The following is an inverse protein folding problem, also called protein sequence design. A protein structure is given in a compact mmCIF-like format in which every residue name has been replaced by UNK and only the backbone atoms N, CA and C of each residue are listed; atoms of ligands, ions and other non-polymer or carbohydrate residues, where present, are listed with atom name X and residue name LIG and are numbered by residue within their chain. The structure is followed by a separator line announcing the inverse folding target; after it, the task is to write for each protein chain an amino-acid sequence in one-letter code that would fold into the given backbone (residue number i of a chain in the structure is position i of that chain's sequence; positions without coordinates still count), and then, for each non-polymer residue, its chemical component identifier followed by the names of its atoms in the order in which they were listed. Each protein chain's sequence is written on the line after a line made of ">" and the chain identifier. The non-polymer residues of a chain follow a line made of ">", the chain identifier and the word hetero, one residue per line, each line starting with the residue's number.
data_IF_469463369898
#
_entry.id   IF_469463369898
#
_cell.length_a   1.000
_cell.length_b   1.000
_cell.length_c   1.000
_cell.angle_alpha   90.00
_cell.angle_beta   90.00
_cell.angle_gamma   90.00
#
_symmetry.space_group_name_H-M   'P 1'
#
loop_
_entity.id
_entity.type
_entity.pdbx_description
1 polymer ?
#
# COMPACT_ATOMS: atom_id res chain seq x y z
N UNK A 1 9.15 -10.78 3.61
CA UNK A 1 8.77 -9.21 3.34
C UNK A 1 7.44 -8.34 4.05
N UNK A 2 7.29 -7.49 4.15
CA UNK A 2 6.22 -6.50 4.84
C UNK A 2 5.52 -6.44 2.77
N UNK A 3 4.69 -7.03 2.76
CA UNK A 3 3.96 -6.20 1.71
C UNK A 3 3.11 -5.07 1.44
N UNK A 4 3.12 -4.66 0.36
CA UNK A 4 2.76 -3.36 -0.08
C UNK A 4 1.61 -3.31 -1.06
N UNK A 5 0.36 -2.18 -1.16
CA UNK A 5 -0.91 -2.22 -1.70
C UNK A 5 -1.12 -0.67 -1.70
N UNK A 6 -1.23 -0.39 -2.72
CA UNK A 6 -1.03 0.89 -3.46
C UNK A 6 -2.56 0.95 -3.89
N UNK A 7 -3.18 1.98 -3.38
CA UNK A 7 -4.86 2.38 -3.63
C UNK A 7 -4.70 3.53 -4.15
N UNK A 8 -5.51 3.50 -5.66
CA UNK A 8 -6.23 4.49 -6.10
C UNK A 8 -7.54 4.89 -6.79
N UNK A 9 -7.89 6.04 -6.68
CA UNK A 9 -9.22 6.23 -7.63
C UNK A 9 -9.24 6.05 -9.42
N UNK A 10 -7.90 6.03 -9.52
CA UNK A 10 -7.59 5.36 -10.76
C UNK A 10 -6.12 4.04 -11.02
N UNK A 11 -6.92 3.43 -11.31
CA UNK A 11 -6.47 2.24 -12.47
C UNK A 11 -4.68 2.62 -12.48
N UNK A 12 -4.75 3.50 -13.64
CA UNK A 12 -3.12 3.99 -14.04
C UNK A 12 -2.32 5.05 -13.24
N UNK A 13 -2.88 5.48 -12.03
CA UNK A 13 -1.96 5.95 -11.12
C UNK A 13 -1.49 4.87 -9.78
N UNK A 14 -2.71 4.34 -9.59
CA UNK A 14 -2.36 2.60 -8.92
C UNK A 14 -1.11 1.56 -9.60
N UNK A 15 -1.43 1.42 -10.54
CA UNK A 15 0.02 0.47 -11.16
C UNK A 15 1.12 1.73 -11.72
N UNK A 16 1.21 2.65 -12.20
CA UNK A 16 2.39 3.26 -12.07
C UNK A 16 3.17 3.97 -10.98
N UNK A 17 2.36 3.89 -10.09
CA UNK A 17 3.04 3.79 -8.68
C UNK A 17 3.93 2.81 -8.53
N UNK A 18 2.56 1.73 -8.21
CA UNK A 18 3.56 0.26 -8.24
C UNK A 18 4.63 -0.09 -8.83
N UNK A 19 4.47 0.54 -10.50
CA UNK A 19 5.70 0.24 -11.07
C UNK A 19 7.11 1.06 -10.93
N UNK A 20 6.88 2.06 -10.38
CA UNK A 20 7.60 3.03 -10.20
C UNK A 20 8.49 2.47 -8.98
N UNK A 21 7.71 1.94 -7.85
CA UNK A 21 8.21 1.22 -6.49
C UNK A 21 9.12 0.02 -6.88
N UNK A 22 8.92 -0.91 -7.72
CA UNK A 22 9.26 -1.58 -8.31
C UNK A 22 10.53 -1.80 -8.98
N UNK A 23 11.22 -0.82 -9.07
CA UNK A 23 12.45 -0.14 -10.04
C UNK A 23 13.11 -0.35 -9.17
N UNK A 24 13.64 0.12 -7.85
CA UNK A 24 14.18 -0.30 -6.96
C UNK A 24 14.59 -1.01 -5.91
N UNK A 25 14.01 -1.86 -5.99
CA UNK A 25 13.42 -3.30 -5.11
C UNK A 25 13.65 -4.51 -5.52
N UNK A 26 13.68 -5.72 -5.36
CA UNK A 26 13.87 -6.95 -4.93
C UNK A 26 12.17 -7.55 -6.03
N UNK A 27 12.24 -8.23 -7.18
CA UNK A 27 10.65 -8.81 -7.47
C UNK A 27 10.38 -10.01 -6.49
N UNK A 28 11.13 -9.82 -5.21
CA UNK A 28 10.26 -11.06 -4.29
C UNK A 28 9.51 -10.40 -3.58
N UNK A 29 9.33 -9.03 -3.30
CA UNK A 29 8.68 -7.39 -2.65
C UNK A 29 7.37 -8.04 -3.26
N UNK A 30 6.26 -8.01 -2.54
CA UNK A 30 4.94 -8.10 -3.86
C UNK A 30 4.54 -6.15 -2.83
N UNK A 31 4.27 -5.89 -4.06
CA UNK A 31 3.67 -4.33 -4.34
C UNK A 31 2.90 -4.69 -5.66
N UNK A 32 1.32 -4.72 -4.94
CA UNK A 32 0.05 -4.92 -5.42
C UNK A 32 -0.61 -3.59 -5.76
N UNK A 33 -1.27 -3.32 -7.14
CA UNK A 33 -2.01 -2.26 -7.40
C UNK A 33 -3.44 -2.40 -6.74
N UNK A 34 -4.22 -1.46 -6.49
CA UNK A 34 -5.69 -1.63 -6.12
C UNK A 34 -6.73 -0.08 -6.56
N UNK A 35 -6.52 -0.21 -8.04
CA UNK A 35 -7.17 1.37 -8.28
C UNK A 35 -8.16 1.39 -9.31
N UNK A 36 -8.97 2.43 -9.02
CA UNK A 36 -10.39 2.23 -9.81
C UNK A 36 -11.54 1.23 -9.08
N UNK A 37 -12.91 1.40 -9.85
CA UNK A 37 -13.83 0.34 -9.23
C UNK A 37 -13.61 -0.50 -10.19
N UNK A 38 -14.58 -1.76 -10.00
CA UNK A 38 -14.53 -3.21 -10.67
C UNK A 38 -14.42 -3.04 -11.52
N UNK A 39 -14.94 -2.24 -12.89
CA UNK A 39 -15.02 -2.29 -14.00
C UNK A 39 -13.64 -1.69 -14.99
N UNK A 40 -12.70 -0.54 -13.38
CA UNK A 40 -11.51 0.04 -14.50
C UNK A 40 -11.95 1.44 -14.01
N UNK A 41 -13.19 1.75 -13.90
CA UNK A 41 -13.55 3.15 -14.04
C UNK A 41 -12.96 3.82 -12.47
N UNK A 42 -13.05 4.99 -12.72
CA UNK A 42 -12.88 6.39 -11.57
C UNK A 42 -13.36 5.82 -10.09
N UNK A 43 -13.08 5.88 -9.58
CA UNK A 43 -13.53 5.27 -8.20
C UNK A 43 -12.39 4.52 -6.91
N UNK A 44 -13.03 3.61 -5.96
CA UNK A 44 -12.54 2.89 -5.37
C UNK A 44 -13.25 2.15 -4.96
N UNK A 45 -12.97 0.27 -4.75
CA UNK A 45 -13.42 -0.61 -4.31
C UNK A 45 -13.10 -1.51 -3.14
N UNK A 46 -13.74 -1.42 -2.36
CA UNK A 46 -12.89 -1.75 -0.95
C UNK A 46 -13.34 -3.79 -1.16
N UNK A 47 -13.86 -4.58 -1.89
CA UNK A 47 -13.51 -5.91 -2.33
C UNK A 47 -12.13 -5.96 -3.17
N UNK A 48 -11.85 -5.24 -4.14
CA UNK A 48 -10.81 -4.88 -5.10
C UNK A 48 -9.79 -5.07 -3.57
N UNK A 49 -9.84 -4.08 -2.85
CA UNK A 49 -8.99 -3.42 -2.01
C UNK A 49 -8.43 -4.62 -1.03
N UNK A 50 -9.44 -5.86 -0.67
CA UNK A 50 -9.55 -6.75 0.24
C UNK A 50 -8.29 -7.80 -0.76
N UNK A 51 -8.59 -8.16 -1.72
CA UNK A 51 -8.33 -9.07 -2.37
C UNK A 51 -6.68 -8.61 -2.29
N UNK A 52 -6.74 -7.34 -2.73
CA UNK A 52 -4.98 -6.58 -2.83
C UNK A 52 -4.34 -7.07 -1.61
N UNK A 53 -4.72 -6.57 -0.38
CA UNK A 53 -4.11 -7.11 0.65
C UNK A 53 -3.75 -8.58 0.81
N UNK A 54 -4.88 -9.35 0.69
CA UNK A 54 -4.38 -10.88 0.51
C UNK A 54 -3.52 -11.70 0.00
N UNK A 55 -3.10 -10.59 -1.28
CA UNK A 55 -1.96 -11.07 -2.38
C UNK A 55 -1.16 -10.84 -2.21
N UNK A 56 -0.96 -9.75 -1.33
CA UNK A 56 0.25 -9.24 -0.70
C UNK A 56 0.73 -9.26 0.43
N UNK A 57 -0.03 -9.84 1.11
CA UNK A 57 0.39 -10.93 2.34
C UNK A 57 1.31 -12.24 2.23
N UNK A 58 2.33 -12.42 3.79
CA UNK A 58 3.10 -13.41 3.15
C UNK A 58 2.81 -14.41 3.89
N UNK A 59 1.77 -13.74 4.71
CA UNK A 59 1.30 -15.13 5.85
C UNK A 59 1.62 -14.64 7.35
N UNK A 60 2.93 -13.70 7.07
CA UNK A 60 3.07 -13.39 8.78
C UNK A 60 3.86 -12.21 8.95
N UNK A 61 4.20 -11.36 7.90
CA UNK A 61 5.20 -9.89 8.24
C UNK A 61 4.10 -8.97 7.62
N UNK A 62 2.86 -9.18 7.08
CA UNK A 62 1.96 -7.70 7.12
C UNK A 62 2.10 -7.18 6.16
N UNK A 63 0.76 -6.40 6.18
CA UNK A 63 0.62 -5.20 5.05
C UNK A 63 0.82 -3.49 4.90
N UNK A 64 1.29 -2.80 4.05
CA UNK A 64 1.01 -1.64 4.54
C UNK A 64 0.41 -1.23 3.20
N UNK A 65 -0.63 -0.66 3.50
CA UNK A 65 -1.76 0.51 2.25
C UNK A 65 -1.08 1.66 2.14
N UNK A 66 -1.02 2.15 0.91
CA UNK A 66 -0.77 3.31 0.55
C UNK A 66 -1.77 3.98 -0.84
N UNK A 67 -2.80 5.23 -0.05
CA UNK A 67 -3.52 5.67 -0.60
C UNK A 67 -3.18 7.53 -1.49
N UNK A 68 -4.12 7.46 -1.49
CA UNK A 68 -3.97 8.70 -3.03
C UNK A 68 -4.87 9.61 -2.30
N UNK A 69 -6.10 10.17 -2.60
CA UNK A 69 -6.72 11.19 -1.53
C UNK A 69 -7.65 10.98 -0.68
N UNK A 70 -8.17 11.37 0.54
CA UNK A 70 -8.79 11.42 1.34
C UNK A 70 -9.43 9.95 1.47
N UNK A 71 -10.76 9.74 0.13
CA UNK A 71 -11.82 9.07 0.29
C UNK A 71 -11.60 7.43 0.28
N UNK A 72 -10.00 7.56 -0.14
CA UNK A 72 -9.72 5.74 -1.12
C UNK A 72 -9.15 5.16 1.10
N UNK A 73 -8.85 5.90 1.85
CA UNK A 73 -8.73 5.60 3.13
C UNK A 73 -10.42 5.49 3.41
N UNK A 74 -11.40 5.86 2.94
CA UNK A 74 -12.37 5.12 3.77
C UNK A 74 -12.53 3.56 3.37
N UNK A 75 -12.22 3.38 1.85
CA UNK A 75 -12.37 2.08 1.12
C UNK A 75 -11.36 1.06 1.91
N UNK A 76 -10.32 1.68 1.73
CA UNK A 76 -9.46 0.98 2.47
C UNK A 76 -9.80 0.54 3.97
N UNK A 77 -10.20 1.30 4.51
CA UNK A 77 -10.72 0.72 6.18
C UNK A 77 -11.76 -0.01 6.04
N UNK A 78 -12.88 0.07 5.54
CA UNK A 78 -13.68 -0.77 4.83
C UNK A 78 -13.35 -2.02 4.49
N UNK A 79 -12.02 -2.40 3.56
CA UNK A 79 -11.92 -3.56 3.01
C UNK A 79 -10.97 -4.15 3.81
N UNK A 80 -10.14 -3.89 4.87
CA UNK A 80 -9.60 -4.25 6.03
C UNK A 80 -10.50 -5.16 7.43
N UNK A 81 -11.83 -4.41 7.78
CA UNK A 81 -12.82 -5.20 8.38
C UNK A 81 -13.38 -6.51 7.75
N UNK A 82 -13.15 -7.00 6.19
CA UNK A 82 -13.70 -7.87 5.68
C UNK A 82 -12.69 -9.14 5.51
N UNK A 83 -11.15 -8.59 6.19
CA UNK A 83 -10.17 -9.37 6.35
C UNK A 83 -10.73 -10.60 7.45
N UNK A 84 -9.75 -11.70 7.24
CA UNK A 84 -9.91 -12.52 8.07
C UNK A 84 -9.11 -12.00 9.58
N UNK A 85 -9.45 -12.56 10.88
CA UNK A 85 -8.86 -11.73 12.11
C UNK A 85 -7.17 -11.57 12.33
N UNK A 86 -6.48 -12.82 11.81
CA UNK A 86 -5.21 -12.74 11.80
C UNK A 86 -4.87 -11.59 11.15
N UNK A 87 -5.09 -11.75 9.88
CA UNK A 87 -4.65 -10.59 8.40
C UNK A 87 -5.16 -9.30 9.10
N UNK A 88 -6.39 -8.89 9.74
CA UNK A 88 -6.74 -7.71 9.88
C UNK A 88 -5.36 -7.12 10.97
N UNK A 89 -4.83 -8.10 11.80
CA UNK A 89 -4.12 -7.46 13.17
C UNK A 89 -2.97 -7.02 12.74
N UNK A 90 -2.74 -7.25 11.59
CA UNK A 90 -0.96 -6.86 10.62
C UNK A 90 -1.60 -6.11 9.26
N UNK A 91 -2.04 -5.09 9.17
CA UNK A 91 -2.42 -4.76 7.93
C UNK A 91 -2.91 -3.11 8.56
N UNK A 92 -1.83 -2.21 8.40
CA UNK A 92 -1.66 -0.78 8.23
C UNK A 92 -2.13 0.36 7.26
N UNK A 93 -2.61 1.55 7.28
CA UNK A 93 -2.83 2.45 6.73
C UNK A 93 -1.91 3.74 6.39
N UNK A 94 -0.87 3.66 6.01
CA UNK A 94 0.22 4.88 5.91
C UNK A 94 -0.37 6.23 5.39
N UNK A 95 -0.10 7.24 6.84
CA UNK A 95 -1.15 8.89 6.35
C UNK A 95 1.02 9.60 6.17
N UNK A 96 1.06 9.09 4.35
CA UNK A 96 2.22 9.29 3.80
C UNK A 96 1.63 10.02 2.10
N UNK A 97 2.29 10.55 1.49
CA UNK A 97 2.11 10.82 0.20
C UNK A 97 2.45 9.72 -0.44
N UNK A 98 1.42 9.35 -1.37
CA UNK A 98 1.40 8.27 -2.47
C UNK A 98 2.42 7.55 -3.19
N UNK A 99 3.31 8.59 -3.69
CA UNK A 99 4.26 8.09 -4.31
C UNK A 99 5.20 8.39 -3.82
N UNK A 100 5.68 9.37 -2.92
CA UNK A 100 7.18 9.06 -2.15
C UNK A 100 6.82 8.16 -0.94
N UNK A 101 5.42 7.76 -0.06
CA UNK A 101 5.42 7.27 0.43
C UNK A 101 5.50 5.54 0.60
N UNK A 102 5.35 5.05 -1.41
CA UNK A 102 5.26 3.97 -1.78
C UNK A 102 7.00 3.44 -2.20
N UNK A 103 7.56 4.70 -2.58
CA UNK A 103 9.19 4.08 -2.52
C UNK A 103 9.85 3.89 -0.66
N UNK A 104 9.28 4.83 -0.24
CA UNK A 104 9.66 4.89 1.15
C UNK A 104 9.38 3.25 1.62
N UNK A 105 8.10 2.87 1.44
CA UNK A 105 8.18 1.49 2.07
C UNK A 105 8.43 0.23 1.30
N UNK A 106 8.35 0.48 0.20
CA UNK A 106 9.27 -0.97 -0.60
C UNK A 106 10.79 -0.79 -0.39
N UNK A 107 11.38 0.65 -0.04
CA UNK A 107 12.63 0.70 0.19
C UNK A 107 13.22 -0.08 1.68
N UNK A 108 12.01 0.33 2.68
CA UNK A 108 12.75 -0.01 3.89
C UNK A 108 12.13 -2.15 4.12
N UNK A 109 11.05 -2.15 3.12
CA UNK A 109 10.26 -3.85 3.10
C UNK A 109 11.51 -4.28 2.92
N UNK A 110 12.04 -4.04 1.81
CA UNK A 110 13.27 -5.27 1.17
C UNK A 110 14.27 -5.37 2.31
N UNK A 111 14.91 -4.44 2.81
CA UNK A 111 15.82 -4.57 4.12
C UNK A 111 15.19 -5.44 4.94
N UNK A 112 13.99 -6.48 4.88
CA UNK A 112 13.27 -7.10 5.75
C UNK A 112 12.98 -6.64 7.08
N UNK A 113 12.66 -5.47 7.21
CA UNK A 113 12.41 -4.50 8.60
C UNK A 113 10.57 -4.85 8.87
N UNK A 114 10.30 -4.98 10.37
CA UNK A 114 9.07 -5.43 10.53
C UNK A 114 7.87 -4.21 10.26
N UNK A 115 6.90 -4.73 10.03
CA UNK A 115 5.52 -3.90 10.27
C UNK A 115 5.77 -2.41 10.80
N UNK A 116 5.97 -2.37 11.89
CA UNK A 116 6.15 -0.82 12.30
C UNK A 116 7.06 -0.07 11.87
N UNK A 117 8.14 -0.78 11.60
CA UNK A 117 9.20 0.04 11.26
C UNK A 117 9.15 0.59 9.83
N UNK A 118 8.54 -0.60 8.96
CA UNK A 118 7.98 0.15 7.60
C UNK A 118 7.18 1.34 7.80
N UNK A 119 6.07 0.91 8.62
CA UNK A 119 4.81 1.87 9.08
C UNK A 119 5.41 3.36 8.98
N UNK A 120 6.71 3.62 10.21
CA UNK A 120 6.90 4.56 10.67
C UNK A 120 8.18 5.13 9.55
N UNK A 121 8.79 4.36 8.93
CA UNK A 121 9.78 5.11 7.72
C UNK A 121 9.04 5.38 6.56
N UNK A 122 8.01 4.69 6.13
CA UNK A 122 6.95 5.20 5.25
C UNK A 122 6.13 6.94 5.72
N UNK A 123 5.73 6.73 6.93
CA UNK A 123 5.19 7.90 7.17
C UNK A 123 6.28 9.42 7.52
N UNK A 124 7.45 8.83 7.26
CA UNK A 124 8.57 10.01 7.07
C UNK A 124 8.28 10.87 6.20
N UNK A 125 7.87 10.41 5.33
CA UNK A 125 7.73 11.16 3.68
C UNK A 125 6.85 11.98 3.42
N UNK A 126 6.15 12.15 4.52
CA UNK A 126 4.42 13.33 4.46
C UNK A 126 5.66 14.97 5.15
N UNK A 127 6.75 14.56 5.68
CA UNK A 127 7.40 15.90 6.54
C UNK A 127 8.68 16.45 5.43
N UNK A 128 8.90 15.51 4.43
CA UNK A 128 10.48 15.75 3.89
C UNK A 128 10.33 16.64 2.46
N UNK A 129 10.85 17.43 2.55
CA UNK A 129 10.81 19.13 1.28
C UNK A 129 11.42 18.38 0.28
N UNK A 130 10.63 18.54 -0.88
CA UNK A 130 11.20 18.22 -2.08
C UNK A 130 12.38 19.18 -2.56
N UNK A 131 12.52 20.57 -1.46
CA UNK A 131 13.40 21.27 -1.72
C UNK A 131 14.86 21.42 -1.13
N UNK A 132 14.87 20.50 -0.28
CA UNK A 132 15.97 20.01 0.52
C UNK A 132 15.55 21.29 2.00
#
# INVERSE_FOLDING_TARGET
>A
MVGIVIVSHMVSIAEGVRDMAKKVVPNELKIIAAGGIADGSFGTDSAKICRAIEEADDGQNGVIIITDVGSSIISAGLAIEGLSMQLHQRVKIADAPIVEGAIAAASEAAKGSDLMTVLNVTETAKSVSKRG
#
